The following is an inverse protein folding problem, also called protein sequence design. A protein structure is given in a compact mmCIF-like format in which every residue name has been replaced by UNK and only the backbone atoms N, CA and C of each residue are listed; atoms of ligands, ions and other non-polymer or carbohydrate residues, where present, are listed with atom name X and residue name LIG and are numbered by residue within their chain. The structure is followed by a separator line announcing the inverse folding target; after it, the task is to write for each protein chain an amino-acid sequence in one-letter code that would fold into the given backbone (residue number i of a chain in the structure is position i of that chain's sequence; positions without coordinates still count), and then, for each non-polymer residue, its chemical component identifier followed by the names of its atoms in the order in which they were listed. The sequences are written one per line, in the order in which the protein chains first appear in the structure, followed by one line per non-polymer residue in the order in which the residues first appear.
data_IF_763670766114
#
_entry.id   IF_763670766114
#
_cell.length_a   1.000
_cell.length_b   1.000
_cell.length_c   1.000
_cell.angle_alpha   90.00
_cell.angle_beta   90.00
_cell.angle_gamma   90.00
#
_symmetry.space_group_name_H-M   'P 1'
#
loop_
_entity.id
_entity.type
_entity.pdbx_description
1 polymer ?
#
# COMPACT_ATOMS: atom_id res chain seq x y z
N UNK A 1 -34.82 6.21 -4.87
CA UNK A 1 -35.14 7.85 -5.14
C UNK A 1 -33.64 7.87 -4.29
N UNK A 2 -33.30 7.91 -3.24
CA UNK A 2 -31.47 7.88 -2.41
C UNK A 2 -30.44 7.91 -3.11
N UNK A 3 -30.20 6.72 -4.33
CA UNK A 3 -29.29 6.46 -5.11
C UNK A 3 -29.15 8.07 -6.29
N UNK A 4 -30.23 8.66 -6.20
CA UNK A 4 -30.07 9.22 -7.98
C UNK A 4 -30.15 11.10 -7.21
N UNK A 5 -30.15 10.97 -5.79
CA UNK A 5 -29.65 12.55 -5.33
C UNK A 5 -28.35 12.48 -4.69
N UNK A 6 -28.17 11.21 -4.40
CA UNK A 6 -26.50 11.31 -4.02
C UNK A 6 -25.95 11.06 -5.61
N UNK A 7 -26.09 10.67 -6.95
CA UNK A 7 -25.57 11.06 -8.45
C UNK A 7 -25.33 12.48 -8.34
N UNK A 8 -26.24 13.29 -8.18
CA UNK A 8 -26.92 14.67 -8.37
C UNK A 8 -26.14 15.39 -7.59
N UNK A 9 -25.89 15.22 -6.71
CA UNK A 9 -24.93 15.89 -5.54
C UNK A 9 -23.58 15.82 -6.05
N UNK A 10 -23.65 14.40 -6.30
CA UNK A 10 -22.00 14.27 -7.18
C UNK A 10 -21.74 14.98 -7.93
N UNK A 11 -22.14 15.42 -8.83
CA UNK A 11 -22.29 16.15 -10.49
C UNK A 11 -22.27 17.36 -10.37
N UNK A 12 -22.65 17.58 -9.08
CA UNK A 12 -23.12 19.35 -8.78
C UNK A 12 -21.74 19.60 -7.68
N UNK A 13 -21.47 18.74 -7.10
CA UNK A 13 -19.67 19.40 -6.33
C UNK A 13 -18.77 19.02 -7.35
N UNK A 14 -18.47 18.05 -8.34
CA UNK A 14 -17.72 18.05 -9.60
C UNK A 14 -17.79 19.33 -10.58
N UNK A 15 -19.22 19.65 -10.62
CA UNK A 15 -19.38 21.16 -11.57
C UNK A 15 -18.76 22.26 -10.79
N UNK A 16 -19.30 22.50 -9.85
CA UNK A 16 -18.35 23.18 -8.62
C UNK A 16 -16.97 23.54 -8.80
N UNK A 17 -16.22 22.27 -8.34
CA UNK A 17 -15.04 22.17 -8.55
C UNK A 17 -14.18 22.50 -9.62
N UNK A 18 -14.56 21.71 -11.06
CA UNK A 18 -14.24 22.20 -12.16
C UNK A 18 -14.55 24.49 -12.15
N UNK A 19 -15.35 24.80 -11.89
CA UNK A 19 -15.66 25.99 -12.15
C UNK A 19 -14.39 26.94 -10.94
N UNK A 20 -14.32 26.31 -9.83
CA UNK A 20 -13.47 26.69 -9.20
C UNK A 20 -12.15 26.30 -9.08
N UNK A 21 -11.57 26.05 -10.04
CA UNK A 21 -10.40 25.64 -10.66
C UNK A 21 -10.08 26.45 -11.84
N UNK A 22 -10.70 26.84 -12.38
CA UNK A 22 -11.07 27.90 -13.56
C UNK A 22 -10.65 29.02 -12.61
N UNK A 23 -11.66 29.90 -12.00
CA UNK A 23 -11.58 31.05 -11.34
C UNK A 23 -10.44 31.21 -10.19
N UNK A 24 -10.43 30.20 -9.07
CA UNK A 24 -9.61 29.91 -8.07
C UNK A 24 -8.59 29.13 -8.27
N UNK A 25 -7.96 28.79 -9.43
CA UNK A 25 -6.81 27.49 -9.59
C UNK A 25 -5.86 27.21 -8.44
N UNK A 26 -5.38 28.53 -7.60
CA UNK A 26 -4.22 28.53 -6.29
C UNK A 26 -4.91 27.67 -5.17
N UNK A 27 -5.93 28.27 -4.99
CA UNK A 27 -6.71 27.78 -3.67
C UNK A 27 -7.29 26.44 -3.94
N UNK A 28 -7.74 26.34 -5.24
CA UNK A 28 -8.71 24.93 -5.64
C UNK A 28 -7.37 23.53 -5.64
N UNK A 29 -6.27 23.82 -5.94
CA UNK A 29 -5.28 22.89 -5.96
C UNK A 29 -4.86 22.72 -4.66
N UNK A 30 -4.66 23.36 -3.46
CA UNK A 30 -4.44 23.25 -1.86
C UNK A 30 -5.07 22.83 -1.45
N UNK A 31 -6.33 22.89 -1.91
CA UNK A 31 -7.56 22.15 -1.41
C UNK A 31 -7.57 20.99 -1.43
N UNK A 32 -7.29 20.08 -2.95
CA UNK A 32 -7.51 18.86 -3.43
C UNK A 32 -5.91 18.32 -2.93
N UNK A 33 -4.85 19.31 -2.84
CA UNK A 33 -3.44 18.48 -2.17
C UNK A 33 -3.79 17.96 -0.74
N UNK A 34 -4.58 18.68 0.11
CA UNK A 34 -4.72 18.71 1.77
C UNK A 34 -5.99 16.64 1.20
N UNK A 35 -6.92 17.51 0.66
CA UNK A 35 -7.62 15.70 0.56
C UNK A 35 -7.03 15.24 0.06
N UNK A 36 -6.38 15.45 -1.01
CA UNK A 36 -5.30 13.83 -1.44
C UNK A 36 -3.98 13.35 -0.41
N UNK A 37 -3.90 14.36 0.72
CA UNK A 37 -2.78 13.77 1.61
C UNK A 37 -3.64 13.24 2.82
N UNK A 38 -4.67 13.54 3.01
CA UNK A 38 -5.58 13.26 4.29
C UNK A 38 -6.46 11.65 4.15
N UNK A 39 -5.69 10.83 4.78
CA UNK A 39 -6.97 9.46 4.59
C UNK A 39 -8.08 9.40 5.08
N UNK A 40 -9.01 8.89 4.77
CA UNK A 40 -10.79 8.44 5.22
C UNK A 40 -10.60 7.10 6.11
N UNK A 41 -10.91 7.34 7.03
CA UNK A 41 -11.10 6.40 7.98
C UNK A 41 -11.35 5.14 7.60
N UNK A 42 -11.23 3.54 7.70
CA UNK A 42 -11.40 2.65 6.64
C UNK A 42 -12.77 2.03 8.23
N UNK A 43 -13.84 1.35 7.85
CA UNK A 43 -14.14 0.69 8.33
C UNK A 43 -13.61 -0.87 8.55
N UNK A 44 -13.26 -1.07 9.98
CA UNK A 44 -12.73 -2.81 10.21
C UNK A 44 -13.30 -4.00 10.28
N UNK A 45 -12.94 -4.61 8.90
CA UNK A 45 -13.95 -5.80 8.85
C UNK A 45 -13.95 -6.72 9.89
N UNK A 46 -14.81 -7.84 10.45
CA UNK A 46 -15.21 -8.27 11.14
C UNK A 46 -14.31 -8.82 11.91
N UNK A 47 -13.21 -9.93 10.76
CA UNK A 47 -12.00 -10.71 11.15
C UNK A 47 -11.01 -9.56 12.03
N UNK A 48 -10.84 -8.40 11.50
CA UNK A 48 -10.03 -7.48 12.16
C UNK A 48 -10.46 -7.52 13.69
N UNK A 49 -11.85 -7.52 13.81
CA UNK A 49 -12.18 -7.05 15.40
C UNK A 49 -12.31 -8.36 16.23
N UNK A 50 -12.10 -9.43 15.63
CA UNK A 50 -12.04 -10.79 15.85
C UNK A 50 -10.83 -11.51 16.59
N UNK A 51 -9.75 -10.54 15.41
CA UNK A 51 -8.26 -10.89 15.75
C UNK A 51 -7.61 -10.14 16.85
N UNK A 52 -8.15 -8.78 17.43
CA UNK A 52 -7.44 -8.26 18.34
C UNK A 52 -8.38 -8.33 19.63
N UNK A 53 -9.48 -9.35 19.98
CA UNK A 53 -9.68 -9.92 21.14
C UNK A 53 -9.34 -10.91 21.90
N UNK A 54 -8.58 -11.94 20.27
CA UNK A 54 -8.12 -13.42 21.04
C UNK A 54 -6.76 -14.00 20.51
N UNK A 55 -6.30 -13.47 19.75
CA UNK A 55 -5.18 -13.90 18.79
C UNK A 55 -3.64 -14.18 19.19
N UNK A 56 -3.22 -13.65 20.32
CA UNK A 56 -1.89 -13.63 21.06
C UNK A 56 -0.87 -12.22 20.41
N UNK A 57 -2.13 -11.89 19.64
CA UNK A 57 -1.49 -10.23 19.33
C UNK A 57 -0.55 -9.36 20.15
N UNK A 58 0.59 -9.15 20.39
CA UNK A 58 1.51 -8.17 20.94
C UNK A 58 1.09 -6.66 19.93
N UNK A 59 0.83 -6.00 20.73
CA UNK A 59 0.81 -4.42 20.14
C UNK A 59 1.40 -3.57 20.77
N UNK A 60 2.52 -2.62 20.10
CA UNK A 60 3.45 -2.01 20.57
C UNK A 60 3.24 -0.60 19.75
N UNK A 61 3.95 1.12 20.33
CA UNK A 61 3.57 1.80 20.14
C UNK A 61 4.97 2.23 19.71
N UNK A 62 5.72 2.16 18.68
CA UNK A 62 6.93 2.87 18.50
C UNK A 62 6.52 4.31 18.23
N UNK A 63 7.51 4.99 18.24
CA UNK A 63 7.71 6.81 17.82
C UNK A 63 9.18 6.74 16.84
N UNK A 64 8.25 6.83 15.87
CA UNK A 64 9.25 6.44 14.93
C UNK A 64 9.36 8.57 13.48
N UNK A 65 10.25 8.66 13.49
CA UNK A 65 10.08 10.43 13.02
C UNK A 65 9.09 10.78 13.44
N UNK A 66 9.34 11.06 15.18
CA UNK A 66 8.10 11.85 16.17
C UNK A 66 7.08 11.48 15.68
N UNK A 67 6.57 9.88 15.08
CA UNK A 67 5.19 10.04 15.26
C UNK A 67 5.00 8.40 15.49
N UNK A 68 3.59 8.44 16.26
CA UNK A 68 3.30 7.24 17.08
C UNK A 68 3.05 5.87 16.33
N UNK A 69 3.83 5.19 15.72
CA UNK A 69 3.49 3.84 15.14
C UNK A 69 3.00 2.87 15.66
N UNK A 70 1.45 2.55 15.49
CA UNK A 70 0.69 0.88 16.21
C UNK A 70 1.72 0.33 15.47
N UNK A 71 1.89 -1.00 16.10
CA UNK A 71 2.66 -2.57 15.33
C UNK A 71 1.95 -3.02 15.46
N UNK A 72 1.38 -4.15 15.96
CA UNK A 72 0.93 -5.51 15.56
C UNK A 72 2.09 -7.04 15.33
N UNK A 73 1.85 -7.25 16.56
CA UNK A 73 3.00 -8.48 16.50
C UNK A 73 2.33 -10.18 16.63
N UNK A 74 2.62 -11.43 15.47
CA UNK A 74 2.56 -12.42 16.00
C UNK A 74 3.81 -13.38 16.01
N UNK A 75 4.27 -14.07 17.57
CA UNK A 75 5.77 -14.70 17.30
C UNK A 75 6.58 -14.03 17.96
N UNK A 76 7.71 -13.99 17.88
CA UNK A 76 9.13 -13.52 18.26
C UNK A 76 9.59 -13.28 16.33
N UNK A 77 9.37 -12.25 15.64
CA UNK A 77 10.58 -11.51 14.89
C UNK A 77 12.13 -11.67 14.97
N UNK A 78 12.93 -11.79 16.50
CA UNK A 78 13.95 -11.49 16.85
C UNK A 78 14.31 -13.01 16.43
N UNK A 79 13.43 -14.40 16.11
CA UNK A 79 14.00 -15.48 16.90
C UNK A 79 13.73 -16.12 15.65
N UNK A 80 12.39 -15.84 14.88
CA UNK A 80 12.17 -16.58 13.82
C UNK A 80 11.98 -15.78 12.59
N UNK A 81 12.11 -16.23 11.32
CA UNK A 81 11.80 -15.56 9.91
C UNK A 81 10.55 -15.07 10.00
N UNK A 82 10.37 -13.99 9.68
CA UNK A 82 9.17 -12.67 9.70
C UNK A 82 8.64 -12.37 8.64
N UNK A 83 7.56 -12.25 8.18
CA UNK A 83 6.56 -11.32 7.49
C UNK A 83 5.97 -10.08 7.61
N UNK A 84 6.85 -8.84 7.22
CA UNK A 84 6.63 -7.55 7.35
C UNK A 84 5.16 -7.14 6.34
N UNK A 85 4.07 -6.81 6.87
CA UNK A 85 2.71 -6.39 6.14
C UNK A 85 2.68 -5.24 5.84
N UNK A 86 2.14 -4.62 4.67
CA UNK A 86 2.11 -3.16 4.34
C UNK A 86 1.16 -2.72 3.79
N UNK A 87 -0.03 -2.18 4.48
CA UNK A 87 -1.40 -2.24 4.10
C UNK A 87 -1.60 -0.72 2.76
N UNK A 88 -2.69 -0.46 2.02
CA UNK A 88 -2.67 0.57 1.55
C UNK A 88 -3.13 1.79 1.83
N UNK A 89 -3.92 3.02 1.07
CA UNK A 89 -4.38 4.04 1.36
C UNK A 89 -5.84 4.22 1.83
N UNK A 90 -5.83 4.45 2.95
CA UNK A 90 -7.43 4.66 3.45
C UNK A 90 -7.61 3.26 4.17
N UNK A 91 -6.27 2.16 4.73
CA UNK A 91 -6.92 0.60 5.19
C UNK A 91 -5.67 0.88 6.51
N UNK A 92 -5.50 -0.28 7.14
CA UNK A 92 -5.10 -0.82 8.27
C UNK A 92 -4.53 -2.38 8.22
N UNK A 93 -3.54 -2.22 9.20
CA UNK A 93 -2.77 -3.58 9.15
C UNK A 93 -3.39 -4.87 9.54
N UNK A 94 -4.69 -4.35 10.34
CA UNK A 94 -5.42 -5.60 10.54
C UNK A 94 -6.29 -6.19 9.49
N UNK A 95 -5.81 -5.56 8.22
CA UNK A 95 -6.80 -5.50 6.96
C UNK A 95 -5.95 -7.19 6.22
N UNK A 96 -5.14 -7.60 6.80
CA UNK A 96 -4.61 -8.81 6.63
C UNK A 96 -5.02 -10.04 7.53
N UNK A 97 -6.02 -9.47 8.54
CA UNK A 97 -6.48 -10.81 9.62
C UNK A 97 -6.39 -12.08 9.12
N UNK A 98 -6.83 -12.72 7.81
CA UNK A 98 -7.18 -14.05 7.54
C UNK A 98 -5.81 -14.33 7.18
N UNK A 99 -4.94 -13.62 6.94
CA UNK A 99 -3.18 -14.27 6.56
C UNK A 99 -2.84 -14.90 7.90
N UNK A 100 -2.92 -14.34 8.92
CA UNK A 100 -2.24 -14.96 10.18
C UNK A 100 -1.78 -16.56 10.63
N UNK A 101 -3.01 -16.85 10.57
CA UNK A 101 -3.15 -18.07 11.45
C UNK A 101 -2.24 -18.86 10.26
N UNK A 102 -2.19 -18.78 8.69
CA UNK A 102 -1.69 -19.50 8.19
C UNK A 102 -0.19 -18.85 7.84
N UNK A 103 0.39 -18.27 8.00
CA UNK A 103 1.52 -17.28 7.98
C UNK A 103 2.25 -18.36 9.38
N UNK A 104 1.42 -18.08 10.54
CA UNK A 104 1.93 -18.96 11.81
C UNK A 104 2.18 -19.99 11.44
N UNK A 105 1.51 -20.61 10.97
CA UNK A 105 1.80 -21.97 10.45
C UNK A 105 2.78 -22.74 10.00
N UNK A 106 3.08 -21.99 8.94
CA UNK A 106 4.54 -22.04 8.09
C UNK A 106 5.96 -21.42 8.76
N UNK A 107 5.74 -21.63 9.99
CA UNK A 107 6.85 -21.12 11.36
C UNK A 107 7.05 -19.33 10.70
N UNK A 108 6.12 -18.56 10.40
CA UNK A 108 6.67 -17.29 10.36
C UNK A 108 6.70 -16.39 11.79
N UNK A 109 7.36 -15.63 12.28
CA UNK A 109 6.84 -14.38 12.42
C UNK A 109 5.79 -13.48 12.06
N UNK A 110 4.44 -12.45 12.53
CA UNK A 110 4.44 -11.76 11.47
C UNK A 110 4.21 -10.33 12.27
N UNK A 111 4.85 -9.14 11.70
CA UNK A 111 4.55 -7.82 11.83
C UNK A 111 3.47 -7.30 10.67
N UNK A 112 2.34 -6.60 11.78
CA UNK A 112 2.12 -5.77 10.91
C UNK A 112 2.31 -4.75 11.84
N UNK A 113 1.86 -3.39 10.78
CA UNK A 113 1.81 -1.68 11.50
C UNK A 113 0.76 -0.67 10.73
N UNK A 114 0.58 0.14 11.20
CA UNK A 114 -0.32 1.22 10.62
C UNK A 114 0.42 2.40 10.32
N UNK A 115 -0.06 2.49 9.07
CA UNK A 115 1.00 3.88 8.72
C UNK A 115 0.36 5.09 9.18
N UNK A 116 0.74 6.37 9.18
CA UNK A 116 1.01 7.65 10.11
C UNK A 116 -0.66 7.82 9.14
N UNK A 117 -1.39 8.60 10.31
CA UNK A 117 -2.90 8.99 9.94
C UNK A 117 -4.12 8.04 9.29
N UNK A 118 -3.52 6.35 9.74
CA UNK A 118 -4.20 5.40 9.23
C UNK A 118 -4.19 4.67 10.93
N UNK A 119 -5.57 3.38 10.63
CA UNK A 119 -5.53 2.97 12.29
C UNK A 119 -5.61 3.30 13.32
N UNK A 120 -4.94 2.78 14.07
CA UNK A 120 -4.58 3.56 15.91
C UNK A 120 -3.11 4.00 15.34
N UNK A 121 -2.64 4.35 14.12
CA UNK A 121 -1.28 5.48 14.49
C UNK A 121 -1.65 7.00 14.84
N UNK A 122 -0.72 7.65 15.27
CA UNK A 122 -1.13 9.07 15.38
C UNK A 122 -1.06 9.65 13.68
N UNK A 123 -1.32 11.13 13.97
CA UNK A 123 -1.32 11.94 12.18
C UNK A 123 -2.44 12.47 12.03
N UNK A 124 -2.35 13.21 11.17
CA UNK A 124 -3.66 13.75 10.29
C UNK A 124 -3.70 13.67 8.53
N UNK A 125 -2.25 13.30 8.43
CA UNK A 125 -1.92 13.16 6.69
C UNK A 125 -0.85 12.66 6.36
N UNK A 126 -0.94 11.52 5.39
CA UNK A 126 -0.04 10.61 4.81
C UNK A 126 0.48 11.09 3.12
N UNK A 127 1.53 10.88 2.75
CA UNK A 127 1.63 10.66 1.48
C UNK A 127 2.73 9.60 1.26
N UNK A 128 2.90 9.29 -0.46
CA UNK A 128 4.04 8.27 -0.61
C UNK A 128 5.52 8.42 0.00
N UNK A 129 6.35 9.25 0.24
CA UNK A 129 7.57 9.57 0.91
C UNK A 129 7.34 9.26 1.94
N UNK A 130 6.31 9.68 3.15
CA UNK A 130 5.63 9.25 4.38
C UNK A 130 5.74 7.43 4.44
N UNK A 131 4.81 6.86 3.15
CA UNK A 131 4.82 5.01 2.96
C UNK A 131 5.89 5.11 3.31
N UNK A 132 6.72 5.01 2.26
CA UNK A 132 8.14 4.61 2.24
C UNK A 132 9.05 4.58 3.29
N UNK A 133 9.11 5.65 3.88
CA UNK A 133 9.78 6.08 4.98
C UNK A 133 9.52 5.60 6.36
N UNK A 134 8.03 5.28 6.49
CA UNK A 134 7.76 4.24 7.66
C UNK A 134 7.95 2.80 7.26
N UNK A 135 7.62 2.23 5.88
CA UNK A 135 8.13 0.63 6.01
C UNK A 135 9.50 0.42 6.10
N UNK A 136 10.46 1.83 5.89
CA UNK A 136 11.93 1.40 5.70
C UNK A 136 12.23 1.46 8.00
N UNK A 137 11.71 2.29 8.34
CA UNK A 137 11.96 2.23 9.51
C UNK A 137 11.12 1.38 10.38
N UNK A 138 10.20 0.83 10.12
CA UNK A 138 9.78 -0.77 10.71
C UNK A 138 10.67 -1.20 10.42
N UNK A 139 10.93 -1.73 9.18
CA UNK A 139 11.74 -2.96 8.74
C UNK A 139 13.09 -2.79 9.25
N UNK A 140 13.73 -1.33 9.31
CA UNK A 140 14.88 -1.20 10.23
C UNK A 140 14.92 -1.82 12.24
N UNK A 141 13.65 -1.42 12.72
CA UNK A 141 13.49 -1.68 13.53
C UNK A 141 13.25 -3.04 14.12
N UNK A 142 12.58 -4.23 13.50
CA UNK A 142 12.56 -5.43 13.61
C UNK A 142 13.10 -6.02 12.67
N UNK A 143 14.69 -5.44 11.60
CA UNK A 143 15.74 -6.06 10.96
C UNK A 143 14.81 -6.64 9.71
N UNK A 144 15.69 -7.39 8.67
CA UNK A 144 15.08 -7.56 7.71
C UNK A 144 14.43 -8.85 7.48
N UNK A 145 13.49 -8.66 6.99
CA UNK A 145 12.18 -9.84 6.55
C UNK A 145 12.39 -11.03 5.54
N UNK A 146 11.89 -11.73 6.23
CA UNK A 146 11.83 -13.20 4.93
C UNK A 146 10.94 -12.72 3.72
N UNK A 147 9.88 -12.26 4.15
CA UNK A 147 9.14 -11.69 3.08
C UNK A 147 8.41 -10.42 3.54
N UNK A 148 7.83 -9.74 2.40
CA UNK A 148 6.63 -8.44 2.17
C UNK A 148 6.21 -8.64 1.91
N UNK A 149 4.94 -8.45 2.59
CA UNK A 149 3.33 -8.83 1.57
C UNK A 149 3.08 -7.13 1.52
N UNK A 150 2.49 -6.48 0.53
CA UNK A 150 2.26 -5.37 0.30
C UNK A 150 0.84 -5.20 -0.11
N UNK A 151 -0.02 -4.65 -0.15
CA UNK A 151 -1.48 -3.78 -1.25
C UNK A 151 -1.17 -2.46 -1.16
N UNK A 152 -1.45 -2.25 -2.83
CA UNK A 152 -1.68 -0.99 -3.15
C UNK A 152 -0.51 0.10 -2.90
N UNK A 153 -0.65 0.96 -2.19
CA UNK A 153 0.53 1.84 -1.81
C UNK A 153 1.16 1.51 -1.19
N UNK A 154 0.91 0.31 -0.62
CA UNK A 154 1.89 -0.27 0.57
C UNK A 154 2.93 -1.09 -0.40
N UNK A 155 2.24 -1.83 -1.36
CA UNK A 155 2.92 -2.76 -2.25
C UNK A 155 3.95 -1.70 -3.25
N UNK A 156 3.75 -0.93 -3.54
CA UNK A 156 4.30 0.39 -4.41
C UNK A 156 5.20 0.81 -3.68
N UNK A 157 5.18 1.45 -2.50
CA UNK A 157 6.15 1.85 -1.72
C UNK A 157 7.41 1.04 -1.38
N UNK A 158 7.06 -0.01 -1.16
CA UNK A 158 8.38 -1.03 -0.91
C UNK A 158 9.60 -1.08 -1.82
N UNK A 159 9.24 -0.62 -2.73
CA UNK A 159 10.12 -0.37 -4.25
C UNK A 159 11.37 0.55 -3.59
N UNK A 160 10.80 1.85 -3.05
CA UNK A 160 11.42 3.28 -2.95
C UNK A 160 11.93 2.92 -1.46
N UNK A 161 11.42 1.87 -0.37
CA UNK A 161 12.22 1.66 0.30
C UNK A 161 13.60 1.19 1.13
N UNK A 162 13.60 -0.02 -0.39
CA UNK A 162 14.85 -0.83 -0.19
C UNK A 162 16.07 -0.16 -0.16
N UNK A 163 17.04 -0.21 0.49
CA UNK A 163 18.60 0.19 0.75
C UNK A 163 19.47 -0.54 0.80
N UNK A 164 20.79 -1.14 0.83
CA UNK A 164 21.89 -1.96 0.58
C UNK A 164 21.31 -2.88 2.30
N UNK A 165 21.17 -2.00 3.63
CA UNK A 165 21.30 -2.55 4.26
C UNK A 165 20.03 -3.16 5.02
N UNK A 166 18.72 -3.04 4.10
CA UNK A 166 17.67 -2.95 4.45
C UNK A 166 16.41 -3.50 2.98
N UNK A 167 16.45 -5.04 3.16
CA UNK A 167 15.74 -5.34 1.78
C UNK A 167 15.30 -6.99 1.79
N UNK A 168 14.20 -7.06 1.96
CA UNK A 168 12.84 -8.21 1.92
C UNK A 168 13.57 -9.27 0.94
N UNK A 169 13.74 -10.65 0.87
CA UNK A 169 14.41 -11.67 0.86
C UNK A 169 13.44 -11.90 -0.47
N UNK A 170 11.68 -12.01 -0.19
CA UNK A 170 10.84 -12.38 -1.06
C UNK A 170 10.18 -11.47 -1.09
N UNK A 171 9.37 -10.99 -1.93
CA UNK A 171 8.07 -9.49 -2.47
C UNK A 171 7.06 -10.68 -2.77
N UNK A 172 5.88 -10.34 -2.16
CA UNK A 172 4.27 -10.03 -2.31
C UNK A 172 3.51 -9.06 -2.42
N UNK A 173 3.31 -8.39 -3.79
CA UNK A 173 2.85 -7.33 -3.81
C UNK A 173 1.25 -7.19 -4.69
N UNK A 174 0.14 -7.10 -3.94
CA UNK A 174 -1.13 -7.08 -4.58
C UNK A 174 -1.59 -5.49 -4.70
N UNK A 175 -2.03 -5.72 -6.32
CA UNK A 175 -2.88 -4.21 -7.07
C UNK A 175 -1.20 -3.43 -6.39
N UNK A 176 -0.14 -2.98 -6.90
CA UNK A 176 0.48 -1.76 -7.13
C UNK A 176 0.54 -1.65 -8.65
N UNK A 177 1.23 0.09 -8.02
CA UNK A 177 1.17 0.91 -9.50
C UNK A 177 2.29 1.62 -9.39
N UNK A 178 2.93 1.76 -10.91
CA UNK A 178 4.08 2.03 -11.51
C UNK A 178 4.65 3.44 -10.83
N UNK A 179 3.32 4.70 -11.69
CA UNK A 179 3.29 5.94 -12.05
C UNK A 179 2.62 6.62 -10.20
N UNK A 180 3.15 7.36 -9.62
CA UNK A 180 1.98 8.07 -9.03
C UNK A 180 1.47 9.65 -9.74
N UNK A 181 2.49 9.66 -10.28
CA UNK A 181 2.52 10.73 -11.12
C UNK A 181 1.01 11.08 -12.43
N UNK A 182 1.48 9.84 -13.07
CA UNK A 182 0.29 9.40 -14.43
C UNK A 182 -1.12 9.41 -14.10
N UNK A 183 -1.17 8.97 -12.09
CA UNK A 183 -2.65 8.40 -11.68
C UNK A 183 -3.06 9.98 -11.54
N UNK A 184 -2.44 11.13 -10.62
CA UNK A 184 -2.83 11.97 -10.60
C UNK A 184 -3.23 13.22 -11.33
N UNK A 185 -2.20 12.93 -12.66
CA UNK A 185 -2.69 13.82 -14.11
C UNK A 185 -3.88 13.19 -14.51
N UNK A 186 -3.83 11.90 -14.61
CA UNK A 186 -5.35 11.18 -15.36
C UNK A 186 -6.41 12.18 -14.64
N UNK A 187 -6.71 11.44 -13.06
CA UNK A 187 -7.58 11.88 -12.34
C UNK A 187 -8.09 12.96 -12.47
N UNK A 188 -7.02 14.16 -12.86
CA UNK A 188 -7.41 15.58 -12.64
C UNK A 188 -7.76 15.80 -14.10
N UNK A 189 -7.17 15.28 -15.39
CA UNK A 189 -7.76 15.58 -16.39
C UNK A 189 -9.38 14.68 -16.81
N UNK A 190 -9.40 13.32 -16.23
CA UNK A 190 -11.07 13.23 -15.96
C UNK A 190 -11.93 13.87 -15.55
N UNK A 191 -11.35 14.51 -14.42
CA UNK A 191 -12.26 15.15 -13.71
C UNK A 191 -12.55 16.71 -14.26
N UNK A 192 -11.66 17.00 -15.06
CA UNK A 192 -12.19 18.47 -15.83
C UNK A 192 -11.46 19.12 -14.93
N UNK A 193 -10.34 19.17 -14.17
CA UNK A 193 -9.62 20.48 -13.36
C UNK A 193 -8.56 21.28 -14.25
N UNK A 194 -8.85 22.41 -13.99
CA UNK A 194 -7.63 23.18 -14.67
C UNK A 194 -6.23 23.01 -14.21
N UNK A 195 -5.71 22.41 -15.21
CA UNK A 195 -3.86 22.75 -15.24
C UNK A 195 -3.49 23.40 -14.60
N UNK A 196 -4.13 24.78 -14.05
CA UNK A 196 -3.02 25.53 -13.18
C UNK A 196 -3.64 25.28 -11.97
N UNK A 197 -4.38 24.67 -11.22
CA UNK A 197 -5.18 23.78 -10.37
C UNK A 197 -4.38 22.99 -10.20
N UNK A 198 -3.86 22.32 -10.92
CA UNK A 198 -2.79 20.95 -11.03
C UNK A 198 -1.59 21.59 -10.61
N UNK A 199 -0.89 22.51 -11.10
CA UNK A 199 0.20 22.56 -11.20
C UNK A 199 0.03 23.34 -9.36
N UNK A 200 -0.67 24.76 -9.32
CA UNK A 200 -1.09 24.67 -7.58
C UNK A 200 -0.77 23.42 -6.75
N UNK A 201 -1.27 22.58 -6.97
CA UNK A 201 -1.80 20.74 -6.25
C UNK A 201 -0.02 20.45 -5.94
N UNK A 202 0.63 20.41 -6.98
CA UNK A 202 1.74 19.58 -7.12
C UNK A 202 3.14 20.82 -6.41
N UNK A 203 2.82 21.98 -6.32
CA UNK A 203 3.81 23.00 -5.65
C UNK A 203 3.50 22.77 -3.81
N UNK A 204 1.74 22.64 -3.96
CA UNK A 204 1.27 22.44 -2.45
C UNK A 204 2.16 21.12 -1.68
N UNK A 205 2.23 19.85 -2.39
CA UNK A 205 2.72 18.81 -2.51
C UNK A 205 4.17 18.25 -2.03
N UNK A 206 4.48 19.24 -2.81
CA UNK A 206 6.55 19.61 -3.00
C UNK A 206 6.51 19.98 -1.90
N UNK A 207 5.70 21.92 -1.17
CA UNK A 207 5.99 21.89 0.08
C UNK A 207 5.97 21.29 1.32
N UNK A 208 5.47 20.12 1.18
CA UNK A 208 4.77 19.01 1.84
C UNK A 208 6.28 18.45 2.38
N UNK A 209 6.17 17.99 1.20
CA UNK A 209 6.83 16.33 1.14
C UNK A 209 8.02 16.55 0.82
N UNK A 210 8.42 17.96 0.53
CA UNK A 210 10.41 18.39 -0.12
C UNK A 210 10.49 17.30 -1.18
N UNK A 211 9.51 16.49 -2.17
CA UNK A 211 9.47 15.76 -2.57
C UNK A 211 8.78 15.72 -4.18
N UNK A 212 9.28 15.58 -5.56
CA UNK A 212 8.33 15.77 -6.82
C UNK A 212 7.48 14.25 -7.17
N UNK A 213 6.75 14.04 -7.26
CA UNK A 213 5.89 12.75 -8.13
C UNK A 213 7.17 12.04 -9.16
N UNK A 214 7.95 12.80 -9.47
CA UNK A 214 8.75 11.98 -10.46
C UNK A 214 10.06 11.27 -9.82
N UNK A 215 10.52 12.16 -8.65
CA UNK A 215 11.55 10.55 -7.66
C UNK A 215 10.63 9.38 -7.73
N UNK A 216 9.28 9.13 -7.29
CA UNK A 216 8.74 8.33 -7.47
C UNK A 216 8.09 7.38 -8.47
N UNK A 217 8.71 7.77 -9.83
CA UNK A 217 8.38 6.33 -10.65
C UNK A 217 9.16 5.10 -10.69
N UNK A 218 8.16 4.14 -10.49
CA UNK A 218 8.50 3.08 -9.93
C UNK A 218 9.33 2.10 -11.57
N UNK A 219 9.01 2.97 -12.74
CA UNK A 219 9.63 2.00 -13.53
C UNK A 219 11.86 2.39 -13.84
N UNK A 220 11.91 3.52 -12.95
CA UNK A 220 13.47 4.31 -13.02
C UNK A 220 13.43 2.98 -11.97
N UNK A 221 12.74 2.32 -11.06
CA UNK A 221 13.31 1.77 -9.98
C UNK A 221 13.42 -0.02 -10.14
N UNK A 222 12.14 -0.29 -10.56
CA UNK A 222 12.01 -1.65 -11.05
C UNK A 222 12.75 -2.51 -11.38
N UNK A 223 13.73 -2.20 -12.67
CA UNK A 223 15.00 -2.63 -13.18
C UNK A 223 15.93 -3.21 -12.20
N UNK A 224 15.95 -2.09 -11.20
CA UNK A 224 17.54 -2.59 -10.52
C UNK A 224 16.88 -3.45 -9.27
N UNK A 225 15.54 -3.82 -8.87
CA UNK A 225 14.81 -4.75 -7.86
C UNK A 225 15.58 -5.74 -7.93
N UNK A 226 15.94 -6.79 -7.03
CA UNK A 226 16.77 -7.63 -6.71
C UNK A 226 15.26 -8.56 -5.78
N UNK A 227 15.89 -10.41 -6.12
CA UNK A 227 14.95 -11.26 -5.28
C UNK A 227 13.77 -11.43 -5.93
N UNK A 228 12.69 -13.00 -5.76
CA UNK A 228 11.80 -13.22 -6.26
C UNK A 228 10.41 -12.45 -6.04
N UNK A 229 9.78 -11.61 -7.02
CA UNK A 229 8.73 -11.22 -6.25
C UNK A 229 7.34 -11.85 -7.40
N UNK A 230 6.42 -11.98 -6.18
CA UNK A 230 4.63 -12.14 -6.71
C UNK A 230 3.34 -10.96 -6.71
N UNK A 231 3.38 -10.65 -7.67
CA UNK A 231 2.71 -9.46 -8.54
C UNK A 231 1.38 -10.26 -8.55
N UNK A 232 0.53 -9.48 -7.45
CA UNK A 232 -1.04 -10.26 -7.65
C UNK A 232 -1.99 -8.84 -8.39
N UNK A 233 -2.67 -9.27 -9.54
CA UNK A 233 -3.47 -8.04 -9.56
C UNK A 233 -4.69 -8.70 -10.38
N UNK A 234 -5.65 -7.64 -10.09
CA UNK A 234 -7.15 -8.57 -10.73
C UNK A 234 -7.69 -7.36 -12.29
N UNK A 235 -8.26 -8.32 -12.85
CA UNK A 235 -8.63 -7.66 -14.42
C UNK A 235 -9.66 -7.01 -14.34
N UNK A 236 -10.47 -7.06 -13.44
CA UNK A 236 -11.68 -6.37 -12.98
C UNK A 236 -11.21 -4.99 -11.98
N UNK A 237 -9.98 -4.84 -11.43
CA UNK A 237 -9.77 -3.68 -10.93
C UNK A 237 -10.16 -2.08 -11.11
N UNK A 238 -11.08 -1.77 -10.42
CA UNK A 238 -11.28 -0.20 -10.96
C UNK A 238 -10.69 0.88 -10.15
N UNK A 239 -9.54 0.64 -8.94
CA UNK A 239 -8.96 1.80 -8.50
C UNK A 239 -7.35 2.08 -8.84
N UNK A 240 -6.95 0.90 -9.53
CA UNK A 240 -6.28 0.82 -10.19
C UNK A 240 -5.99 -0.74 -11.05
N UNK A 241 -5.90 -0.29 -12.40
CA UNK A 241 -5.93 -0.86 -13.62
C UNK A 241 -5.05 -1.79 -13.93
N UNK A 242 -5.36 -3.38 -13.80
CA UNK A 242 -4.37 -4.50 -14.00
C UNK A 242 -3.16 -4.23 -14.76
N UNK A 243 -3.25 -3.74 -15.97
CA UNK A 243 -2.22 -3.00 -16.84
C UNK A 243 -0.77 -2.32 -16.11
N UNK A 244 -1.49 -1.97 -15.00
CA UNK A 244 -0.06 -1.60 -13.94
C UNK A 244 0.30 -2.78 -13.18
N UNK A 245 -0.69 -3.36 -12.76
CA UNK A 245 0.05 -4.92 -12.32
C UNK A 245 1.37 -5.07 -13.20
N UNK A 246 0.90 -5.85 -14.69
CA UNK A 246 1.11 -5.94 -15.66
C UNK A 246 2.62 -5.44 -15.81
N UNK A 247 2.33 -4.45 -15.67
CA UNK A 247 3.81 -3.16 -16.18
C UNK A 247 4.71 -3.77 -14.86
N UNK A 248 4.35 -3.12 -13.79
CA UNK A 248 4.94 -3.85 -12.29
C UNK A 248 5.78 -5.02 -12.72
N UNK A 249 5.51 -6.25 -13.22
CA UNK A 249 5.84 -7.26 -13.14
C UNK A 249 6.72 -7.83 -14.42
N UNK A 250 6.31 -6.69 -15.14
CA UNK A 250 7.04 -6.59 -16.88
C UNK A 250 8.69 -6.42 -16.42
N UNK A 251 8.54 -5.08 -15.57
CA UNK A 251 10.05 -4.47 -15.37
C UNK A 251 10.66 -4.89 -14.21
N UNK A 252 10.01 -5.63 -13.01
CA UNK A 252 10.86 -6.59 -12.06
C UNK A 252 11.39 -7.49 -12.64
N UNK A 253 13.03 -7.85 -12.47
CA UNK A 253 13.44 -9.06 -13.13
C UNK A 253 13.20 -10.26 -12.26
N UNK A 254 12.58 -11.23 -12.68
CA UNK A 254 12.63 -12.24 -12.20
C UNK A 254 10.91 -12.57 -11.48
N UNK A 255 10.32 -11.79 -11.54
CA UNK A 255 8.91 -11.16 -11.34
C UNK A 255 7.60 -12.50 -11.45
N UNK A 256 6.86 -12.76 -10.98
CA UNK A 256 5.84 -13.85 -11.29
C UNK A 256 4.68 -12.41 -11.32
N UNK A 257 3.85 -13.07 -12.37
CA UNK A 257 2.38 -12.34 -12.37
C UNK A 257 1.36 -13.45 -11.81
N UNK A 258 0.38 -12.88 -10.94
CA UNK A 258 -0.73 -13.95 -10.81
C UNK A 258 -1.92 -12.63 -11.47
N UNK A 259 -2.64 -13.47 -12.12
CA UNK A 259 -4.16 -12.86 -12.99
C UNK A 259 -5.22 -13.07 -11.98
N UNK A 260 -6.41 -12.64 -11.41
CA UNK A 260 -7.40 -12.81 -11.14
C UNK A 260 -8.50 -12.21 -11.82
N UNK A 261 -9.92 -12.42 -11.64
CA UNK A 261 -10.85 -11.57 -12.14
C UNK A 261 -12.34 -11.52 -11.53
N UNK A 262 -12.95 -10.71 -11.21
CA UNK A 262 -14.26 -10.38 -10.53
C UNK A 262 -13.85 -10.24 -8.76
N UNK A 263 -12.44 -10.18 -9.04
CA UNK A 263 -12.24 -10.22 -7.66
C UNK A 263 -12.47 -8.05 -7.30
N UNK A 264 -11.47 -7.54 -8.36
CA UNK A 264 -11.45 -6.01 -8.12
C UNK A 264 -10.14 -5.89 -6.99
N UNK A 265 -10.16 -4.20 -6.54
CA UNK A 265 -8.96 -3.57 -5.64
C UNK A 265 -8.93 -4.54 -4.32
N UNK A 266 -9.88 -4.97 -3.30
CA UNK A 266 -10.05 -4.99 -2.35
C UNK A 266 -9.97 -6.15 -1.74
N UNK A 267 -10.86 -7.43 -2.60
CA UNK A 267 -11.24 -8.57 -2.30
C UNK A 267 -10.18 -9.85 -2.60
N UNK A 268 -9.17 -9.04 -3.08
CA UNK A 268 -8.16 -9.83 -3.50
C UNK A 268 -7.23 -10.38 -2.40
N UNK A 269 -7.39 -9.74 -1.37
CA UNK A 269 -7.31 -9.95 0.32
C UNK A 269 -7.35 -11.07 0.97
N UNK A 270 -8.91 -11.06 1.02
CA UNK A 270 -9.55 -12.39 1.35
C UNK A 270 -10.06 -13.65 0.85
N UNK A 271 -9.23 -13.39 -0.70
CA UNK A 271 -9.80 -14.45 -1.45
C UNK A 271 -9.28 -15.56 -1.40
N UNK A 272 -9.65 -16.67 -1.13
CA UNK A 272 -8.54 -18.24 -0.54
C UNK A 272 -7.49 -18.50 -2.27
N UNK A 273 -7.93 -18.88 -2.86
CA UNK A 273 -7.02 -18.25 -4.39
C UNK A 273 -5.60 -17.67 -4.47
N UNK A 274 -6.22 -16.13 -4.06
CA UNK A 274 -5.21 -15.56 -3.70
C UNK A 274 -4.12 -15.37 -2.58
N UNK A 275 -5.17 -16.27 -1.40
CA UNK A 275 -3.88 -16.73 -0.18
C UNK A 275 -2.99 -17.62 -0.27
N UNK A 276 -3.94 -18.77 -1.23
CA UNK A 276 -3.07 -19.98 -1.39
C UNK A 276 -1.91 -20.13 -1.93
N UNK A 277 -1.67 -19.13 -3.03
CA UNK A 277 -0.77 -18.40 -4.52
C UNK A 277 0.15 -17.97 -3.62
N UNK A 278 -0.06 -17.12 -2.17
CA UNK A 278 1.17 -16.76 -2.18
C UNK A 278 1.49 -18.13 -0.70
N UNK A 279 0.81 -18.68 -0.38
CA UNK A 279 1.51 -19.61 0.82
C UNK A 279 2.34 -20.08 -0.13
N UNK A 280 2.31 -20.90 -1.93
CA UNK A 280 2.70 -21.57 -2.01
C UNK A 280 3.95 -21.01 -2.52
N UNK A 281 3.97 -19.44 -2.93
CA UNK A 281 5.47 -18.57 -3.33
C UNK A 281 6.20 -18.10 -2.41
N UNK A 282 5.73 -18.65 -1.16
CA UNK A 282 6.67 -18.04 0.11
C UNK A 282 6.90 -18.95 0.71
N UNK A 283 6.62 -20.32 0.40
CA UNK A 283 7.06 -21.74 1.37
C UNK A 283 8.36 -21.29 1.56
N UNK A 284 9.40 -21.86 2.05
CA UNK A 284 10.57 -21.99 2.55
C UNK A 284 11.51 -23.37 1.39
N UNK A 285 12.22 -23.03 0.42
CA UNK A 285 12.94 -24.29 -0.05
C UNK A 285 13.22 -25.44 0.38
N UNK A 286 12.46 -26.31 0.77
CA UNK A 286 12.85 -27.73 1.52
C UNK A 286 14.53 -27.78 0.68
N UNK A 287 15.20 -27.85 1.41
CA UNK A 287 16.85 -28.56 1.25
C UNK A 287 17.07 -29.89 0.55
N UNK A 288 16.04 -30.10 -0.18
CA UNK A 288 16.58 -31.57 -0.85
C UNK A 288 17.79 -31.72 -0.75
N UNK A 289 18.65 -32.49 -0.03
CA UNK A 289 20.13 -32.83 -0.17
C UNK A 289 20.48 -32.91 1.12
N UNK A 290 20.44 -33.48 2.00
CA UNK A 290 21.76 -34.08 2.92
C UNK A 290 21.19 -35.05 3.64
N UNK A 291 20.75 -36.13 3.22
CA UNK A 291 21.21 -37.61 4.31
C UNK A 291 22.12 -38.25 3.58
N UNK A 292 23.26 -38.26 4.15
CA UNK A 292 24.17 -39.46 4.27
C UNK A 292 24.91 -39.33 5.80
#
# INVERSE_FOLDING_TARGET
MKKLSRKIRMLTQLFLLRLASQVLPGPTGKYLARRFITPQAAERSKAASALNASSGVRTETLTLAGINITTYQWGDPSREPYVLLAHGWSSYALRFAEWIPMLRSMGYAVVGFDQPAHGASSGKTNHLPLFVEMIQQVGRHFGKPAVFIGHSMGASAVVFAQDEEWCPERFVLIAPFVAISENATRQFETAGISPKAFTSFEAYLYSVTGRRFAEYEGALRLPLMKGPALIIHDRNDRETPWEKGARFAKLWPGARLFTTEGLGHNRLLDHPSVINEVMNFIKPETINGQVD
#
